data_IF_895764450818
#
_entry.id   IF_895764450818
#
_cell.length_a   1.000
_cell.length_b   1.000
_cell.length_c   1.000
_cell.angle_alpha   90.00
_cell.angle_beta   90.00
_cell.angle_gamma   90.00
#
_symmetry.space_group_name_H-M   'P 1'
#
loop_
_entity.id
_entity.type
_entity.pdbx_description
1 polymer ?
#
# COMPACT_ATOMS: atom_id res chain seq x y z
N UNK A 1 7.21 30.59 -13.45
CA UNK A 1 7.85 29.91 -12.15
C UNK A 1 6.99 28.65 -12.31
N UNK A 2 7.51 27.19 -12.61
CA UNK A 2 6.73 26.14 -12.57
C UNK A 2 6.14 25.97 -11.32
N UNK A 3 4.75 25.60 -10.99
CA UNK A 3 4.08 25.04 -9.82
C UNK A 3 4.25 23.73 -9.72
N UNK A 4 3.71 23.04 -8.84
CA UNK A 4 4.51 21.78 -8.66
C UNK A 4 3.25 21.30 -7.60
N UNK A 5 2.46 19.90 -7.61
CA UNK A 5 1.74 19.36 -6.96
C UNK A 5 2.52 18.53 -5.75
N UNK A 6 1.71 18.94 -4.29
CA UNK A 6 2.89 18.18 -3.45
C UNK A 6 1.93 17.04 -2.78
N UNK A 7 2.75 16.35 -2.57
CA UNK A 7 1.95 14.73 -1.76
C UNK A 7 2.91 14.39 -0.48
N UNK A 8 2.31 14.93 0.83
CA UNK A 8 2.78 14.02 1.78
C UNK A 8 2.50 13.51 2.68
N UNK A 9 3.01 12.48 3.28
CA UNK A 9 1.95 11.22 4.33
C UNK A 9 3.00 10.65 5.38
N UNK A 10 2.70 10.69 6.69
CA UNK A 10 3.83 9.98 7.41
C UNK A 10 3.69 10.60 8.92
N UNK A 11 4.49 10.01 9.48
CA UNK A 11 4.28 10.27 11.34
C UNK A 11 5.85 10.01 11.77
N UNK A 12 5.94 10.67 12.72
CA UNK A 12 7.43 10.79 12.94
C UNK A 12 6.83 10.38 14.75
N UNK A 13 7.51 9.41 15.44
CA UNK A 13 7.67 9.32 16.95
C UNK A 13 8.68 9.53 17.82
N UNK A 14 8.40 10.44 19.06
CA UNK A 14 9.65 10.71 19.47
C UNK A 14 9.93 10.02 20.99
N UNK A 15 11.36 9.91 21.23
CA UNK A 15 10.90 9.14 22.72
C UNK A 15 10.56 9.25 24.16
N UNK A 16 10.66 10.82 24.20
CA UNK A 16 9.79 11.28 25.21
C UNK A 16 9.96 12.96 25.10
N UNK A 17 8.92 13.25 26.01
CA UNK A 17 7.96 14.64 25.76
C UNK A 17 9.17 16.40 25.15
N UNK A 18 10.58 15.71 25.74
CA UNK A 18 11.70 16.60 25.65
C UNK A 18 12.43 16.64 24.15
N UNK A 19 12.05 15.03 23.42
CA UNK A 19 12.64 15.31 22.51
C UNK A 19 11.55 15.82 21.27
N UNK A 20 10.16 15.88 21.65
CA UNK A 20 9.29 16.06 21.19
C UNK A 20 9.40 17.65 20.71
N UNK A 21 9.62 18.25 21.93
CA UNK A 21 9.51 19.82 22.27
C UNK A 21 10.69 20.33 21.63
N UNK A 22 11.79 19.81 21.50
CA UNK A 22 13.48 20.15 21.02
C UNK A 22 12.64 20.11 19.46
N UNK A 23 11.95 18.93 18.63
CA UNK A 23 11.74 19.23 17.52
C UNK A 23 10.55 20.09 17.03
N UNK A 24 10.00 20.31 17.80
CA UNK A 24 9.12 22.02 17.44
C UNK A 24 9.50 22.83 17.74
N UNK A 25 10.21 23.28 18.59
CA UNK A 25 11.15 24.22 19.05
C UNK A 25 12.29 24.59 17.90
N UNK A 26 12.75 23.88 17.11
CA UNK A 26 13.52 23.51 15.92
C UNK A 26 13.05 23.87 14.31
N UNK A 27 11.74 23.22 14.36
CA UNK A 27 10.65 23.37 13.46
C UNK A 27 10.41 24.84 13.50
N UNK A 28 9.80 25.63 14.40
CA UNK A 28 9.51 26.89 14.27
C UNK A 28 10.72 27.70 14.44
N UNK A 29 11.73 27.91 14.59
CA UNK A 29 12.69 28.36 14.62
C UNK A 29 13.74 28.88 13.03
N UNK A 30 13.34 27.32 12.68
CA UNK A 30 13.33 27.37 10.79
C UNK A 30 12.63 28.09 9.95
N UNK A 31 11.76 27.35 10.50
CA UNK A 31 10.16 28.61 9.86
C UNK A 31 10.04 30.25 9.73
N UNK A 32 10.53 30.41 11.26
CA UNK A 32 10.60 32.06 11.26
C UNK A 32 11.85 32.20 10.83
N UNK A 33 13.10 31.95 11.32
CA UNK A 33 13.97 32.89 10.64
C UNK A 33 14.25 32.61 9.44
N UNK A 34 14.98 31.23 9.29
CA UNK A 34 15.53 30.44 8.34
C UNK A 34 14.90 30.41 6.68
N UNK A 35 13.31 30.41 6.72
CA UNK A 35 12.41 29.76 6.00
C UNK A 35 11.85 31.57 5.46
N UNK A 36 11.37 32.23 6.58
CA UNK A 36 10.74 33.26 6.77
C UNK A 36 9.24 32.97 6.13
N UNK A 37 8.62 32.27 6.65
CA UNK A 37 7.61 31.26 6.80
C UNK A 37 7.27 30.77 5.41
N UNK A 38 8.76 30.82 4.54
CA UNK A 38 7.98 29.86 3.24
C UNK A 38 8.12 28.70 3.19
N UNK A 39 6.74 28.21 3.76
CA UNK A 39 6.34 26.50 4.22
C UNK A 39 5.09 26.35 3.93
N UNK A 40 4.73 25.50 3.62
CA UNK A 40 3.21 25.05 3.31
C UNK A 40 2.48 24.29 4.58
N UNK A 41 3.31 23.33 5.62
CA UNK A 41 2.89 23.44 6.31
C UNK A 41 2.85 23.88 7.82
N UNK A 42 2.09 24.08 8.81
CA UNK A 42 2.20 24.92 9.83
C UNK A 42 2.26 23.81 11.37
N UNK A 43 2.88 24.07 12.38
CA UNK A 43 3.76 23.48 12.95
C UNK A 43 2.49 22.60 14.23
N UNK A 44 1.45 23.65 14.39
CA UNK A 44 0.41 23.51 14.98
C UNK A 44 -0.80 22.11 14.07
N UNK A 45 -0.73 22.17 13.31
CA UNK A 45 -0.89 21.19 11.86
C UNK A 45 -0.87 19.29 12.28
N UNK A 46 0.61 19.70 12.60
CA UNK A 46 1.33 18.43 12.55
C UNK A 46 1.49 18.15 13.33
N UNK A 47 2.35 18.69 14.52
CA UNK A 47 2.91 18.49 15.21
C UNK A 47 1.84 18.21 16.69
N UNK A 48 1.16 16.59 17.07
CA UNK A 48 0.44 16.35 18.27
C UNK A 48 1.29 16.34 19.34
N UNK A 49 0.60 16.77 20.22
CA UNK A 49 0.76 17.46 21.23
C UNK A 49 0.49 16.36 22.68
N UNK A 50 -0.60 15.71 22.38
CA UNK A 50 -1.10 14.53 22.97
C UNK A 50 -0.10 13.58 22.94
N UNK A 51 -0.59 13.21 21.58
CA UNK A 51 0.42 11.85 21.47
C UNK A 51 2.03 11.46 21.42
N UNK A 52 2.26 13.23 21.31
CA UNK A 52 3.80 13.17 21.36
C UNK A 52 4.33 13.29 20.41
N UNK A 53 4.37 13.19 18.83
CA UNK A 53 4.55 12.86 17.60
C UNK A 53 4.21 13.94 16.31
N UNK A 54 4.59 13.57 15.55
CA UNK A 54 4.59 14.30 14.26
C UNK A 54 3.48 13.40 13.59
N UNK A 55 2.23 13.81 13.43
CA UNK A 55 1.39 13.47 12.07
C UNK A 55 1.10 13.95 10.90
N UNK A 56 1.14 13.33 9.65
CA UNK A 56 0.71 14.08 8.49
C UNK A 56 -0.06 13.13 8.03
N UNK A 57 -1.11 12.96 7.85
CA UNK A 57 -2.45 12.21 7.04
C UNK A 57 -2.00 12.96 5.58
N UNK A 58 -2.60 11.84 4.70
CA UNK A 58 -2.16 12.45 3.41
C UNK A 58 -2.67 13.89 3.16
N UNK A 59 -1.77 14.56 2.97
CA UNK A 59 -1.86 16.31 2.44
C UNK A 59 -1.11 16.39 1.23
N UNK A 60 -2.30 16.60 0.70
CA UNK A 60 -1.95 17.65 -0.70
C UNK A 60 -1.84 18.52 -1.12
N UNK A 61 -0.77 19.65 -1.38
CA UNK A 61 -1.00 21.07 -1.52
C UNK A 61 -0.74 21.22 -3.49
N UNK A 62 -1.67 21.83 -4.17
CA UNK A 62 -2.30 21.85 -5.35
C UNK A 62 -0.67 22.36 -6.20
N UNK A 63 -0.40 23.56 -5.63
CA UNK A 63 0.67 24.71 -6.47
C UNK A 63 1.63 25.28 -5.43
N UNK A 64 2.68 24.56 -5.33
CA UNK A 64 3.50 25.29 -4.84
C UNK A 64 4.98 25.50 -5.71
N UNK A 65 6.08 26.91 -4.84
CA UNK A 65 7.10 26.59 -5.68
C UNK A 65 8.38 25.68 -5.39
N UNK A 66 9.22 25.48 -6.05
CA UNK A 66 10.94 24.47 -5.87
C UNK A 66 11.17 25.38 -4.42
N UNK A 67 11.08 26.11 -4.51
CA UNK A 67 11.60 26.84 -3.13
C UNK A 67 10.86 26.42 -1.80
N UNK A 68 9.68 26.36 -2.08
CA UNK A 68 8.74 26.35 -0.97
C UNK A 68 8.90 24.47 -0.37
N UNK A 69 8.97 23.91 -1.81
CA UNK A 69 9.05 22.33 -1.53
C UNK A 69 10.24 22.01 -0.72
N UNK A 70 11.74 22.56 -1.42
CA UNK A 70 13.03 22.35 -0.80
C UNK A 70 12.68 22.53 0.63
N UNK A 71 12.20 23.92 0.99
CA UNK A 71 11.88 24.31 2.40
C UNK A 71 11.39 23.73 3.26
N UNK A 72 10.17 23.41 2.88
CA UNK A 72 9.34 21.85 3.78
C UNK A 72 9.97 21.00 3.73
N UNK A 73 10.60 20.15 2.81
CA UNK A 73 11.19 19.09 3.48
C UNK A 73 12.45 19.46 4.18
N UNK A 74 13.42 20.26 4.32
CA UNK A 74 14.28 20.57 4.56
C UNK A 74 13.87 20.74 6.78
N UNK A 75 12.67 21.51 6.76
CA UNK A 75 12.37 21.49 7.98
C UNK A 75 12.13 20.17 8.77
N UNK A 76 11.36 19.11 7.71
CA UNK A 76 10.97 17.87 8.28
C UNK A 76 12.08 17.20 8.43
N UNK A 77 13.50 17.14 7.86
CA UNK A 77 14.77 16.67 8.06
C UNK A 77 15.21 16.60 9.19
N UNK A 78 15.12 18.17 9.87
CA UNK A 78 15.47 18.04 10.68
C UNK A 78 14.88 17.92 11.84
N UNK A 79 13.25 18.07 11.81
CA UNK A 79 12.46 17.24 12.80
C UNK A 79 13.19 16.09 13.06
N UNK A 80 13.24 15.27 11.59
CA UNK A 80 13.21 13.42 11.78
C UNK A 80 14.64 13.29 12.72
N UNK A 81 15.25 14.06 12.84
CA UNK A 81 16.92 13.80 13.63
C UNK A 81 16.70 13.81 15.07
N UNK A 82 15.44 14.39 15.82
CA UNK A 82 15.17 14.11 17.09
C UNK A 82 13.82 12.60 17.02
N UNK A 83 13.67 12.02 16.24
CA UNK A 83 12.72 11.11 16.05
C UNK A 83 13.61 9.59 16.65
N UNK A 84 12.66 8.89 16.72
CA UNK A 84 13.21 7.23 17.14
C UNK A 84 12.44 6.31 16.13
N UNK A 85 11.55 6.61 15.82
CA UNK A 85 10.80 5.93 14.77
C UNK A 85 9.81 6.78 13.48
N UNK A 86 9.11 5.95 12.48
CA UNK A 86 8.11 6.35 11.62
C UNK A 86 9.46 6.69 10.74
N UNK A 87 8.09 7.15 9.29
CA UNK A 87 8.71 7.81 8.15
C UNK A 87 7.70 8.84 7.77
N UNK A 88 8.48 9.92 6.94
CA UNK A 88 7.61 10.43 6.12
C UNK A 88 7.49 10.17 4.27
N UNK A 89 6.63 9.90 3.81
CA UNK A 89 6.97 9.76 2.37
C UNK A 89 6.48 11.26 1.91
N UNK A 90 7.19 11.86 0.97
CA UNK A 90 7.07 13.21 -0.11
C UNK A 90 7.29 13.27 -1.56
N UNK A 91 6.24 13.58 -1.70
CA UNK A 91 6.33 12.92 -3.70
C UNK A 91 5.70 15.02 -4.49
N UNK A 92 7.14 15.21 -5.21
CA UNK A 92 6.50 16.35 -6.12
C UNK A 92 6.30 16.03 -7.33
N UNK A 93 5.05 16.77 -7.92
CA UNK A 93 4.32 16.16 -9.03
C UNK A 93 4.44 17.38 -10.23
N UNK A 94 4.91 16.76 -11.37
CA UNK A 94 4.61 17.68 -12.60
C UNK A 94 3.91 17.26 -13.84
N UNK A 95 2.58 18.34 -13.91
CA UNK A 95 1.67 17.43 -14.77
C UNK A 95 1.51 16.02 -14.53
N UNK A 96 1.00 15.88 -13.29
CA UNK A 96 0.78 14.22 -13.09
C UNK A 96 1.06 12.80 -12.69
N UNK A 97 2.95 13.53 -13.07
CA UNK A 97 4.09 12.55 -13.35
C UNK A 97 4.90 12.82 -12.00
N UNK A 98 5.27 11.83 -11.47
CA UNK A 98 6.26 12.36 -10.04
C UNK A 98 7.88 12.60 -10.66
N UNK A 99 7.97 13.80 -10.16
CA UNK A 99 9.53 14.50 -11.00
C UNK A 99 10.66 14.02 -9.49
N UNK A 100 9.92 13.66 -8.29
CA UNK A 100 10.85 13.42 -7.33
C UNK A 100 9.91 13.34 -6.16
N UNK A 101 10.77 11.99 -5.48
CA UNK A 101 10.38 11.15 -4.09
C UNK A 101 11.59 11.41 -3.11
N UNK A 102 10.92 11.59 -1.75
CA UNK A 102 11.81 12.26 -0.79
C UNK A 102 11.02 10.70 0.34
N UNK A 103 11.78 10.01 1.08
CA UNK A 103 11.84 9.10 1.97
C UNK A 103 12.43 9.42 3.02
N UNK A 104 11.57 10.06 4.20
CA UNK A 104 12.55 10.37 5.16
C UNK A 104 12.66 10.02 6.59
N UNK A 105 13.12 9.00 6.95
CA UNK A 105 13.02 8.27 8.25
C UNK A 105 14.54 8.40 9.16
N UNK A 106 14.28 8.46 10.60
CA UNK A 106 15.42 8.63 10.92
C UNK A 106 16.73 7.44 10.85
N UNK A 107 17.53 8.29 10.76
CA UNK A 107 19.10 7.67 10.53
C UNK A 107 19.88 8.16 12.01
N UNK A 108 20.16 7.36 12.83
CA UNK A 108 20.81 7.72 13.85
C UNK A 108 21.98 6.52 14.65
N UNK A 109 22.12 7.13 15.54
CA UNK A 109 23.00 6.02 16.50
C UNK A 109 21.97 4.82 17.41
N UNK A 110 20.88 5.90 17.62
CA UNK A 110 19.63 5.28 18.93
C UNK A 110 19.74 3.91 18.19
N UNK A 111 19.87 2.97 19.71
CA UNK A 111 19.58 1.76 19.22
C UNK A 111 18.39 1.06 19.01
N UNK A 112 16.83 2.22 19.27
CA UNK A 112 15.77 1.66 18.38
C UNK A 112 16.10 1.34 16.62
N UNK A 113 16.72 2.74 16.48
CA UNK A 113 17.07 2.94 14.78
C UNK A 113 17.90 2.04 14.45
N UNK A 114 18.55 1.68 15.17
CA UNK A 114 19.49 0.29 14.50
C UNK A 114 19.16 -0.57 14.33
N UNK A 115 18.28 -1.31 15.19
CA UNK A 115 17.64 -2.22 15.72
C UNK A 115 16.56 -2.49 14.44
N UNK A 116 15.92 -1.62 14.12
CA UNK A 116 14.61 -0.87 12.74
C UNK A 116 15.71 -1.60 11.58
N UNK A 117 16.42 -0.49 11.35
CA UNK A 117 17.20 -0.35 10.29
C UNK A 117 17.69 -1.76 9.98
N UNK A 118 18.61 -2.38 10.87
CA UNK A 118 18.89 -4.21 10.37
C UNK A 118 17.99 -4.90 10.10
N UNK A 119 17.01 -5.15 10.74
CA UNK A 119 15.49 -5.52 10.42
C UNK A 119 15.41 -5.11 9.15
N UNK A 120 15.12 -4.06 8.60
CA UNK A 120 14.98 -3.61 7.15
C UNK A 120 15.43 -4.40 6.27
N UNK A 121 16.92 -4.12 6.48
CA UNK A 121 18.03 -5.01 5.24
C UNK A 121 17.91 -6.36 5.26
N UNK A 122 17.32 -7.10 6.50
CA UNK A 122 17.55 -8.53 6.43
C UNK A 122 16.18 -9.08 5.72
N UNK A 123 14.99 -7.73 5.84
CA UNK A 123 13.69 -8.60 5.51
C UNK A 123 14.22 -8.35 3.56
N UNK A 124 14.87 -7.29 3.24
CA UNK A 124 15.14 -7.05 1.88
C UNK A 124 16.03 -8.05 1.23
N UNK A 125 16.83 -8.83 2.36
CA UNK A 125 17.81 -10.35 1.40
C UNK A 125 17.23 -11.38 1.91
N UNK A 126 15.77 -11.48 2.71
CA UNK A 126 14.98 -12.54 2.86
C UNK A 126 15.63 -13.46 3.81
N UNK A 127 16.33 -12.92 4.99
CA UNK A 127 16.66 -13.47 5.74
C UNK A 127 15.57 -13.50 7.41
N UNK A 128 14.77 -13.71 7.23
CA UNK A 128 13.12 -13.88 7.72
C UNK A 128 13.47 -14.69 9.19
N UNK A 129 14.10 -14.93 9.84
CA UNK A 129 14.55 -15.05 10.91
C UNK A 129 14.94 -14.11 11.60
N UNK A 130 16.37 -13.72 11.50
CA UNK A 130 17.09 -13.11 11.50
C UNK A 130 16.83 -11.01 11.58
N UNK A 131 15.72 -11.35 10.81
CA UNK A 131 15.14 -9.86 10.41
C UNK A 131 13.92 -9.62 11.85
N UNK A 132 13.09 -10.91 12.05
CA UNK A 132 12.10 -10.99 12.94
C UNK A 132 12.96 -10.51 14.39
N UNK A 133 14.41 -11.43 14.63
CA UNK A 133 15.11 -11.04 15.90
C UNK A 133 15.28 -9.31 16.08
N UNK A 134 15.64 -8.90 15.14
CA UNK A 134 16.12 -7.09 14.82
C UNK A 134 14.79 -6.46 14.94
N UNK A 135 13.77 -6.67 14.44
CA UNK A 135 12.80 -6.19 14.34
C UNK A 135 12.06 -6.36 15.76
N UNK A 136 12.32 -7.25 16.87
CA UNK A 136 11.72 -7.69 18.02
C UNK A 136 12.21 -6.79 19.18
N UNK A 137 13.67 -6.44 18.88
CA UNK A 137 14.30 -5.73 19.27
C UNK A 137 14.27 -4.06 18.96
N UNK A 138 14.29 -3.89 18.04
CA UNK A 138 13.32 -2.40 17.58
C UNK A 138 12.37 -2.47 18.01
N UNK A 139 11.27 -2.88 18.35
CA UNK A 139 9.90 -2.82 19.32
C UNK A 139 10.11 -2.79 20.84
N UNK A 140 10.74 -3.62 20.93
CA UNK A 140 11.24 -3.19 22.68
C UNK A 140 11.92 -2.03 22.95
N UNK A 141 12.52 -1.49 22.14
CA UNK A 141 12.95 0.10 22.35
C UNK A 141 12.33 0.78 22.46
N UNK A 142 10.97 0.83 21.49
CA UNK A 142 10.53 1.58 21.01
C UNK A 142 9.15 0.90 20.93
N UNK A 143 8.14 0.88 21.72
CA UNK A 143 6.78 -0.03 21.65
C UNK A 143 5.58 0.58 20.47
N UNK A 144 5.92 1.91 20.19
CA UNK A 144 5.20 2.60 19.13
C UNK A 144 5.84 3.27 17.68
N UNK A 145 6.79 2.23 17.42
CA UNK A 145 7.32 2.04 16.47
C UNK A 145 6.14 0.95 15.47
N UNK A 146 5.36 1.86 14.62
CA UNK A 146 4.76 1.28 13.29
C UNK A 146 5.24 0.55 12.44
N UNK A 147 6.24 1.11 12.05
CA UNK A 147 7.25 -0.11 10.89
C UNK A 147 7.41 -1.07 11.05
N UNK A 148 8.28 -0.88 12.70
CA UNK A 148 8.80 -2.16 13.14
C UNK A 148 7.31 -3.09 13.03
N UNK A 149 6.16 -3.26 13.18
CA UNK A 149 5.57 -4.06 14.00
C UNK A 149 5.22 -4.14 12.37
N UNK A 150 5.09 -3.38 11.60
CA UNK A 150 4.36 -3.48 9.61
C UNK A 150 5.22 -4.80 9.63
N UNK A 151 6.54 -4.73 9.45
CA UNK A 151 7.76 -5.37 8.85
C UNK A 151 7.77 -6.42 9.51
N UNK A 152 7.49 -6.54 10.77
CA UNK A 152 7.22 -7.65 11.71
C UNK A 152 6.43 -8.48 11.52
N UNK A 153 5.35 -8.43 10.74
CA UNK A 153 3.68 -9.01 10.24
C UNK A 153 4.37 -9.41 9.43
N UNK A 154 4.70 -8.55 8.39
CA UNK A 154 4.71 -9.57 6.77
C UNK A 154 6.34 -10.89 6.71
N UNK A 155 7.06 -10.62 8.52
CA UNK A 155 8.27 -11.67 7.74
C UNK A 155 6.99 -12.61 8.80
N UNK A 156 6.23 -12.27 9.47
CA UNK A 156 5.83 -13.32 10.46
C UNK A 156 4.54 -14.16 9.21
N UNK A 157 4.48 -13.35 8.32
CA UNK A 157 3.15 -13.93 7.21
C UNK A 157 3.87 -14.67 6.19
N UNK A 158 5.16 -14.34 5.76
CA UNK A 158 6.19 -15.42 5.19
C UNK A 158 6.43 -16.66 5.59
N UNK A 159 6.54 -16.59 7.15
CA UNK A 159 6.85 -17.84 8.00
C UNK A 159 5.31 -18.45 8.28
N UNK A 160 4.22 -18.27 7.39
CA UNK A 160 3.16 -19.11 7.56
C UNK A 160 2.70 -18.96 9.43
N UNK A 161 3.23 -17.76 10.29
CA UNK A 161 2.84 -17.48 11.34
C UNK A 161 1.41 -16.03 10.97
N UNK A 162 0.29 -16.85 10.90
CA UNK A 162 -0.52 -15.70 10.58
C UNK A 162 -1.67 -14.82 11.93
N UNK A 163 -1.38 -15.89 12.63
CA UNK A 163 -1.57 -15.04 14.02
C UNK A 163 -0.89 -14.04 14.45
N UNK A 164 0.37 -13.93 14.46
CA UNK A 164 1.74 -13.42 14.88
C UNK A 164 1.34 -12.49 13.75
N UNK A 165 1.38 -12.52 12.81
CA UNK A 165 1.31 -11.60 11.30
C UNK A 165 -0.29 -10.16 11.87
N UNK A 166 -0.79 -10.92 11.89
CA UNK A 166 -2.59 -10.44 11.90
C UNK A 166 -2.16 -9.49 13.70
N UNK A 167 -1.55 -10.48 14.43
CA UNK A 167 -1.45 -9.24 16.03
C UNK A 167 -0.52 -8.00 15.70
N UNK A 168 0.46 -8.08 14.60
CA UNK A 168 1.29 -7.33 14.08
C UNK A 168 1.38 -6.28 13.64
N UNK A 169 0.31 -6.58 12.45
CA UNK A 169 -0.80 -5.54 11.83
C UNK A 169 -1.48 -5.02 12.48
N UNK A 170 -2.50 -5.29 12.97
CA UNK A 170 -2.74 -4.67 14.36
C UNK A 170 -2.59 -3.27 15.19
N UNK A 171 -0.64 -3.57 15.75
CA UNK A 171 -0.42 -2.98 16.44
C UNK A 171 0.20 -1.83 15.82
N UNK A 172 0.96 -2.30 14.43
CA UNK A 172 1.00 -1.22 13.40
C UNK A 172 0.14 -0.01 12.85
N UNK A 173 -1.24 -0.70 12.99
CA UNK A 173 -2.59 -0.01 12.54
C UNK A 173 -3.00 1.04 13.97
N UNK A 174 -2.64 0.39 15.25
CA UNK A 174 -3.37 1.31 16.34
C UNK A 174 -2.09 2.13 16.15
N UNK A 175 -1.18 2.39 16.12
CA UNK A 175 -0.10 3.64 16.47
C UNK A 175 -0.11 4.48 15.31
N UNK A 176 -0.28 3.87 13.84
CA UNK A 176 -0.13 4.45 12.24
C UNK A 176 -1.91 4.08 11.91
N UNK A 177 -3.16 4.80 11.92
CA UNK A 177 -4.04 4.08 11.29
C UNK A 177 -3.60 4.62 10.17
N UNK A 178 -3.02 5.46 9.51
CA UNK A 178 -3.01 5.21 7.95
C UNK A 178 -2.13 4.58 7.21
N UNK A 179 -1.37 3.84 8.01
CA UNK A 179 -0.47 2.96 7.33
C UNK A 179 -0.98 2.40 6.11
N UNK A 180 -0.88 2.52 4.82
CA UNK A 180 -1.31 1.56 3.96
C UNK A 180 -0.86 0.14 3.31
N UNK A 181 0.47 0.44 4.19
CA UNK A 181 1.04 -1.02 3.82
C UNK A 181 0.74 -2.04 4.91
N UNK A 182 0.15 -1.59 6.39
CA UNK A 182 0.03 -2.41 7.64
C UNK A 182 -1.57 -3.04 6.94
N UNK A 183 -2.67 -2.37 7.01
CA UNK A 183 -3.90 -2.35 6.09
C UNK A 183 -3.91 -3.76 5.12
N UNK A 184 -2.90 -3.40 3.91
CA UNK A 184 -2.64 -4.29 3.18
C UNK A 184 -2.23 -5.47 3.52
N UNK A 185 -1.79 -5.62 4.34
CA UNK A 185 -0.88 -6.57 4.99
C UNK A 185 -1.77 -7.73 5.90
N UNK A 186 -2.84 -6.59 6.76
CA UNK A 186 -3.64 -7.89 7.35
C UNK A 186 -5.27 -7.80 6.56
N UNK A 187 -5.29 -7.16 5.03
CA UNK A 187 -5.79 -7.92 4.51
C UNK A 187 -5.40 -9.20 4.05
N UNK A 188 -4.27 -9.33 3.76
CA UNK A 188 -3.95 -10.56 2.87
C UNK A 188 -3.99 -12.03 4.43
N UNK A 189 -3.92 -11.85 5.40
CA UNK A 189 -3.93 -12.77 6.58
C UNK A 189 -5.32 -12.38 6.23
N UNK A 190 -6.47 -11.92 6.43
CA UNK A 190 -7.88 -12.04 6.13
C UNK A 190 -8.43 -12.71 5.18
N UNK A 191 -8.00 -12.82 3.94
CA UNK A 191 -7.91 -13.52 2.26
C UNK A 191 -7.94 -15.25 3.07
N UNK A 192 -6.29 -15.31 4.06
CA UNK A 192 -6.07 -16.74 4.05
C UNK A 192 -6.98 -17.08 5.15
N UNK A 193 -7.40 -16.48 6.04
CA UNK A 193 -9.08 -16.75 7.01
C UNK A 193 -10.08 -16.98 5.92
N UNK A 194 -9.93 -16.83 4.58
CA UNK A 194 -11.56 -16.56 3.67
C UNK A 194 -12.48 -15.27 4.44
N UNK A 195 -11.84 -14.45 5.29
CA UNK A 195 -12.77 -12.99 5.37
C UNK A 195 -12.43 -11.89 4.46
N UNK A 196 -13.29 -12.79 3.42
CA UNK A 196 -13.02 -11.43 1.99
C UNK A 196 -13.57 -10.03 2.15
N UNK A 197 -14.39 -10.13 3.11
CA UNK A 197 -15.40 -8.99 3.16
C UNK A 197 -14.91 -7.92 3.92
N UNK A 198 -14.32 -8.42 5.00
CA UNK A 198 -13.22 -7.60 6.16
C UNK A 198 -11.77 -7.31 5.50
N UNK A 199 -10.71 -8.06 4.50
CA UNK A 199 -10.23 -7.88 3.58
C UNK A 199 -10.36 -6.16 2.60
N UNK A 200 -11.55 -6.48 2.53
CA UNK A 200 -12.30 -5.59 1.44
C UNK A 200 -12.18 -3.92 2.40
N UNK A 201 -12.42 -3.82 3.19
CA UNK A 201 -12.84 -2.78 4.22
C UNK A 201 -11.27 -2.32 4.67
N UNK A 202 -10.53 -3.15 4.34
CA UNK A 202 -8.57 -2.86 4.43
C UNK A 202 -8.30 -2.37 3.07
N UNK A 203 -8.49 -3.18 1.80
CA UNK A 203 -8.17 -2.59 0.94
C UNK A 203 -8.88 -0.73 0.43
N UNK A 204 -10.09 -0.84 1.32
CA UNK A 204 -10.39 0.54 1.22
C UNK A 204 -9.65 1.37 1.76
N UNK A 205 -9.23 1.35 2.73
CA UNK A 205 -8.77 2.11 3.70
C UNK A 205 -6.77 2.16 3.06
N UNK A 206 -6.47 0.97 2.90
CA UNK A 206 -4.85 1.10 1.87
C UNK A 206 -5.06 2.24 0.15
N UNK A 207 -6.25 1.78 -0.38
CA UNK A 207 -6.50 2.89 -1.35
C UNK A 207 -7.06 4.52 -1.26
N UNK A 208 -7.57 4.86 -0.11
CA UNK A 208 -7.66 5.82 0.39
C UNK A 208 -6.34 6.72 0.79
N UNK A 209 -5.38 5.75 1.49
CA UNK A 209 -3.88 6.37 1.42
C UNK A 209 -3.06 6.36 0.59
N UNK A 210 -2.79 5.40 0.11
CA UNK A 210 -1.77 5.28 -1.07
C UNK A 210 -2.26 6.18 -2.45
N UNK A 211 -1.56 6.58 -3.44
CA UNK A 211 -1.72 7.17 -4.21
C UNK A 211 -1.19 6.57 -5.94
N UNK A 212 -1.96 6.62 -7.34
CA UNK A 212 -2.12 5.63 -8.47
C UNK A 212 -0.84 5.60 -9.03
N UNK A 213 0.28 6.16 -8.56
CA UNK A 213 1.83 6.35 -8.92
C UNK A 213 2.54 5.23 -8.06
N UNK A 214 1.97 4.52 -6.96
CA UNK A 214 2.59 3.41 -5.96
C UNK A 214 2.27 1.67 -6.57
N UNK A 215 3.03 1.11 -6.86
CA UNK A 215 2.62 -0.23 -7.12
C UNK A 215 1.54 -0.66 -6.37
N UNK A 216 1.44 -0.77 -4.70
CA UNK A 216 0.42 -0.75 -3.94
C UNK A 216 -0.56 -0.51 -4.26
N UNK A 217 -1.05 0.65 -5.08
CA UNK A 217 -2.57 0.78 -5.45
C UNK A 217 -3.05 -0.02 -6.64
N UNK A 218 -2.05 -0.38 -7.35
CA UNK A 218 -2.72 -1.18 -8.85
C UNK A 218 -2.88 -2.56 -8.03
N UNK A 219 -2.14 -2.80 -7.37
CA UNK A 219 -2.01 -4.46 -6.35
C UNK A 219 -3.32 -4.28 -5.94
N UNK A 220 -3.44 -3.43 -5.04
CA UNK A 220 -4.58 -3.18 -4.09
C UNK A 220 -5.91 -3.70 -4.99
N UNK A 221 -6.03 -3.18 -6.04
CA UNK A 221 -7.14 -2.68 -7.21
C UNK A 221 -7.55 -4.24 -7.60
N UNK A 222 -6.44 -4.73 -8.24
CA UNK A 222 -6.32 -6.10 -8.77
C UNK A 222 -6.93 -7.07 -7.25
N UNK A 223 -6.49 -7.28 -6.34
CA UNK A 223 -6.97 -8.28 -5.26
C UNK A 223 -8.26 -8.05 -4.80
N UNK A 224 -8.40 -6.73 -4.61
CA UNK A 224 -9.96 -5.98 -4.43
C UNK A 224 -10.83 -6.71 -5.19
N UNK A 225 -10.54 -6.41 -6.39
CA UNK A 225 -11.71 -6.82 -7.53
C UNK A 225 -11.49 -8.43 -7.14
N UNK A 226 -10.78 -8.76 -7.27
CA UNK A 226 -10.76 -10.81 -7.10
C UNK A 226 -11.32 -10.68 -5.68
N UNK A 227 -11.24 -10.49 -4.60
CA UNK A 227 -12.04 -10.99 -3.62
C UNK A 227 -14.04 -10.14 -3.76
N UNK A 228 -13.65 -9.01 -4.12
CA UNK A 228 -15.36 -9.31 -5.00
C UNK A 228 -16.22 -10.19 -5.86
N UNK A 229 -15.31 -10.98 -6.62
CA UNK A 229 -15.33 -11.84 -7.71
C UNK A 229 -15.94 -13.41 -6.92
N UNK A 230 -15.00 -13.60 -6.24
CA UNK A 230 -15.18 -14.29 -5.28
C UNK A 230 -16.54 -14.47 -4.47
N UNK A 231 -17.08 -13.07 -3.67
CA UNK A 231 -17.95 -13.53 -3.02
C UNK A 231 -19.55 -12.69 -4.15
N UNK A 232 -19.10 -13.53 -5.43
CA UNK A 232 -20.34 -12.98 -6.61
C UNK A 232 -20.90 -11.21 -6.43
N UNK A 233 -19.84 -10.48 -5.82
CA UNK A 233 -20.10 -8.88 -6.34
C UNK A 233 -19.62 -8.41 -7.61
N UNK A 234 -19.86 -9.02 -8.76
CA UNK A 234 -19.33 -8.95 -10.14
C UNK A 234 -19.49 -7.61 -10.45
N UNK A 235 -20.42 -6.71 -10.28
CA UNK A 235 -20.41 -5.97 -10.81
C UNK A 235 -19.35 -4.70 -10.15
N UNK A 236 -18.71 -5.04 -9.06
CA UNK A 236 -18.12 -4.17 -8.03
C UNK A 236 -16.48 -4.79 -8.46
N UNK A 237 -16.44 -6.27 -8.68
CA UNK A 237 -15.22 -7.04 -9.37
C UNK A 237 -14.92 -6.07 -10.67
N UNK A 238 -15.58 -5.76 -11.78
CA UNK A 238 -15.82 -4.77 -12.81
C UNK A 238 -15.47 -3.39 -12.37
N UNK A 239 -15.83 -2.41 -11.59
CA UNK A 239 -15.38 -1.46 -11.13
C UNK A 239 -13.95 -1.34 -10.65
N UNK A 240 -13.71 -2.61 -9.67
CA UNK A 240 -11.77 -2.20 -9.52
C UNK A 240 -10.96 -2.66 -10.69
N UNK A 241 -11.74 -3.66 -11.40
CA UNK A 241 -10.46 -4.35 -12.33
C UNK A 241 -10.65 -3.67 -13.68
N UNK A 242 -11.25 -2.66 -14.15
CA UNK A 242 -11.89 -2.12 -15.14
C UNK A 242 -10.39 -0.39 -15.45
N UNK A 243 -9.97 -0.46 -14.37
CA UNK A 243 -9.06 0.67 -14.26
C UNK A 243 -7.32 0.02 -14.69
N UNK A 244 -7.69 -1.06 -13.63
CA UNK A 244 -6.21 -2.17 -13.94
C UNK A 244 -5.60 -2.34 -15.22
N UNK A 245 -7.11 -2.93 -15.73
CA UNK A 245 -6.85 -3.35 -17.35
C UNK A 245 -6.38 -2.25 -18.60
N UNK A 246 -6.75 -0.94 -17.67
CA UNK A 246 -6.94 -0.18 -18.74
C UNK A 246 -5.07 0.71 -18.74
N UNK A 247 -4.16 0.41 -17.94
CA UNK A 247 -3.53 0.64 -17.16
C UNK A 247 -1.86 0.12 -17.74
N UNK A 248 -1.23 1.01 -18.60
CA UNK A 248 0.10 0.04 -19.03
C UNK A 248 1.49 -0.18 -17.82
N UNK A 249 1.67 -1.23 -17.65
CA UNK A 249 2.73 -1.00 -16.61
C UNK A 249 3.87 -1.36 -17.57
N UNK A 250 4.96 -0.88 -16.74
CA UNK A 250 6.57 -1.05 -17.21
C UNK A 250 6.58 -2.41 -17.00
N UNK A 251 7.84 -3.09 -17.54
CA UNK A 251 8.13 -4.41 -17.13
C UNK A 251 8.78 -4.60 -15.33
N UNK A 252 9.48 -3.26 -15.26
CA UNK A 252 10.48 -3.38 -13.75
C UNK A 252 8.90 -3.04 -12.81
N UNK A 253 7.32 -3.03 -13.06
CA UNK A 253 6.51 -2.76 -11.68
C UNK A 253 6.23 -3.93 -11.81
N UNK A 254 5.84 -4.79 -10.38
CA UNK A 254 5.26 -5.44 -9.87
C UNK A 254 3.65 -5.89 -10.49
N UNK A 255 3.47 -5.48 -10.80
CA UNK A 255 1.99 -5.19 -11.79
C UNK A 255 2.03 -5.89 -13.13
N UNK A 256 3.23 -5.31 -13.95
CA UNK A 256 3.26 -6.22 -15.17
C UNK A 256 2.94 -7.54 -15.36
N UNK A 257 3.46 -8.65 -14.93
CA UNK A 257 3.09 -9.62 -15.08
C UNK A 257 1.58 -10.31 -14.61
N UNK A 258 0.69 -9.70 -14.66
CA UNK A 258 -0.93 -9.72 -14.02
C UNK A 258 -1.85 -9.55 -14.97
N UNK A 259 -1.72 -8.53 -15.70
CA UNK A 259 -2.52 -8.03 -17.09
C UNK A 259 -3.33 -8.91 -18.05
N UNK A 260 -2.94 -10.51 -17.91
CA UNK A 260 -3.57 -11.52 -18.02
C UNK A 260 -4.64 -12.12 -17.37
N UNK A 261 -4.21 -12.18 -15.94
CA UNK A 261 -5.04 -12.58 -14.92
C UNK A 261 -6.15 -11.43 -14.85
N UNK A 262 -6.23 -10.18 -14.91
CA UNK A 262 -7.19 -9.15 -14.98
C UNK A 262 -7.85 -8.85 -15.62
N UNK A 263 -7.53 -9.57 -17.21
CA UNK A 263 -8.31 -9.62 -18.38
C UNK A 263 -9.47 -10.83 -18.05
N UNK A 264 -8.71 -11.86 -17.52
CA UNK A 264 -9.32 -13.11 -17.54
C UNK A 264 -10.37 -13.03 -16.03
N UNK A 265 -10.25 -12.25 -15.36
CA UNK A 265 -11.17 -11.85 -13.96
C UNK A 265 -12.35 -11.41 -14.63
N UNK A 266 -11.57 -10.18 -15.04
CA UNK A 266 -13.19 -9.19 -16.05
C UNK A 266 -13.67 -10.27 -16.65
N UNK A 267 -13.33 -11.22 -17.76
CA UNK A 267 -14.41 -11.80 -18.18
C UNK A 267 -15.16 -12.74 -17.15
N UNK A 268 -14.96 -13.30 -16.36
CA UNK A 268 -15.49 -13.94 -15.63
C UNK A 268 -16.73 -12.87 -14.67
N UNK A 269 -16.08 -11.57 -14.39
CA UNK A 269 -17.03 -11.12 -14.11
C UNK A 269 -18.31 -10.58 -15.07
N UNK A 270 -17.67 -10.14 -15.43
CA UNK A 270 -18.60 -10.16 -17.12
C UNK A 270 -19.91 -11.33 -17.11
N UNK A 271 -19.29 -12.26 -17.27
CA UNK A 271 -19.76 -13.96 -17.23
C UNK A 271 -21.09 -13.57 -16.24
N UNK A 272 -20.64 -13.42 -15.04
CA UNK A 272 -21.41 -13.39 -13.95
C UNK A 272 -22.74 -12.22 -13.55
N UNK A 273 -22.60 -11.27 -13.92
CA UNK A 273 -23.27 -10.28 -14.95
C UNK A 273 -23.76 -10.09 -15.93
N UNK A 274 -23.91 -11.57 -16.85
CA UNK A 274 -24.70 -12.09 -18.03
C UNK A 274 -24.10 -11.11 -19.50
N UNK A 275 -23.34 -10.99 -19.25
CA UNK A 275 -22.76 -9.68 -20.03
C UNK A 275 -21.83 -9.98 -21.33
N UNK A 276 -22.53 -10.84 -21.92
CA UNK A 276 -21.51 -12.11 -23.15
C UNK A 276 -20.85 -11.59 -23.60
N UNK A 277 -21.38 -10.48 -24.32
CA UNK A 277 -20.15 -9.52 -25.04
C UNK A 277 -19.13 -9.10 -24.80
N UNK A 278 -18.85 -8.64 -23.54
CA UNK A 278 -17.86 -7.94 -22.94
C UNK A 278 -17.25 -9.34 -22.59
N UNK A 279 -17.67 -10.05 -21.67
CA UNK A 279 -17.41 -11.29 -21.11
C UNK A 279 -15.89 -12.03 -22.27
N UNK A 280 -16.60 -12.62 -24.27
CA UNK A 280 -16.49 -12.63 -24.44
C UNK A 280 -14.46 -11.64 -24.78
N UNK A 281 -14.60 -10.29 -25.33
CA UNK A 281 -14.02 -9.27 -25.72
C UNK A 281 -12.56 -9.52 -24.17
N UNK A 282 -13.12 -9.68 -23.23
CA UNK A 282 -12.17 -9.86 -22.18
C UNK A 282 -11.32 -11.06 -21.63
N UNK A 283 -11.49 -11.97 -22.33
CA UNK A 283 -11.24 -13.54 -22.34
C UNK A 283 -10.61 -13.72 -23.45
N UNK A 284 -10.47 -13.26 -24.87
CA UNK A 284 -9.82 -12.95 -26.03
C UNK A 284 -8.60 -12.02 -25.44
N UNK A 285 -9.31 -10.97 -24.97
CA UNK A 285 -7.64 -9.87 -24.53
C UNK A 285 -6.44 -10.73 -23.72
N UNK A 286 -7.81 -11.42 -22.87
CA UNK A 286 -6.60 -12.59 -22.07
C UNK A 286 -6.12 -13.62 -22.79
N UNK A 287 -6.59 -14.40 -23.40
CA UNK A 287 -5.86 -15.21 -24.51
C UNK A 287 -5.04 -14.71 -25.36
N UNK A 288 -4.87 -13.53 -25.87
CA UNK A 288 -4.05 -12.91 -26.63
C UNK A 288 -2.14 -12.13 -25.68
N UNK A 289 -2.87 -12.60 -24.92
CA UNK A 289 -1.64 -11.88 -23.65
C UNK A 289 -0.25 -13.23 -23.09
N UNK A 290 1.15 -12.98 -23.71
CA UNK A 290 1.50 -13.79 -22.49
C UNK A 290 1.76 -14.22 -21.68
N UNK A 291 1.68 -15.66 -20.80
CA UNK A 291 1.94 -16.37 -19.71
C UNK A 291 2.75 -15.37 -18.80
N UNK A 292 1.68 -15.02 -17.67
CA UNK A 292 2.60 -13.73 -16.88
C UNK A 292 2.66 -14.92 -15.50
N UNK A 293 2.05 -14.15 -13.95
CA UNK A 293 2.58 -14.81 -12.99
C UNK A 293 1.62 -15.54 -12.67
N UNK A 294 0.32 -15.64 -13.99
CA UNK A 294 -0.78 -16.27 -13.44
C UNK A 294 -0.50 -18.36 -13.75
N UNK A 295 -1.61 -18.62 -13.24
CA UNK A 295 -1.18 -19.96 -13.38
C UNK A 295 -2.56 -20.57 -14.09
N UNK A 296 -3.12 -19.71 -15.44
CA UNK A 296 -4.11 -19.95 -16.14
C UNK A 296 -3.59 -20.40 -17.19
N UNK A 297 -4.34 -21.47 -17.46
CA UNK A 297 -4.17 -22.61 -19.02
C UNK A 297 -4.82 -21.68 -19.79
N UNK A 298 -4.85 -21.86 -21.21
CA UNK A 298 -5.14 -21.92 -22.47
C UNK A 298 -6.81 -22.44 -21.82
N UNK A 299 -6.80 -23.66 -22.16
CA UNK A 299 -8.21 -23.87 -22.24
C UNK A 299 -9.13 -23.76 -20.84
N UNK A 300 -9.02 -23.03 -19.51
CA UNK A 300 -9.51 -22.36 -18.74
C UNK A 300 -10.37 -21.43 -19.71
N UNK A 301 -9.36 -20.62 -20.21
CA UNK A 301 -9.38 -19.32 -20.98
C UNK A 301 -11.00 -19.38 -22.26
N UNK A 302 -10.40 -20.66 -22.88
CA UNK A 302 -11.07 -21.12 -24.31
C UNK A 302 -12.78 -21.66 -23.80
N UNK A 303 -12.36 -22.63 -22.85
CA UNK A 303 -13.94 -22.93 -21.93
C UNK A 303 -14.60 -21.85 -21.35
N UNK A 304 -14.13 -20.46 -21.27
CA UNK A 304 -15.39 -19.64 -20.62
C UNK A 304 -15.29 -19.14 -21.58
N UNK A 305 -14.55 -18.98 -22.76
CA UNK A 305 -15.18 -18.41 -23.78
C UNK A 305 -16.28 -19.54 -24.86
N UNK A 306 -16.02 -20.55 -24.94
CA UNK A 306 -17.38 -21.25 -25.29
C UNK A 306 -18.91 -21.48 -24.16
N UNK A 307 -18.71 -21.08 -23.30
CA UNK A 307 -20.00 -20.63 -21.96
C UNK A 307 -20.06 -19.54 -22.28
N UNK A 308 -19.42 -18.31 -22.90
CA UNK A 308 -20.23 -17.14 -23.02
C UNK A 308 -20.56 -17.13 -24.52
N UNK A 309 -20.22 -17.78 -25.20
CA UNK A 309 -20.69 -17.52 -26.94
C UNK A 309 -22.20 -18.40 -26.88
N UNK A 310 -21.91 -19.42 -25.68
CA UNK A 310 -23.59 -20.49 -25.30
C UNK A 310 -24.66 -19.32 -25.10
N UNK A 311 -24.40 -18.42 -24.73
CA UNK A 311 -24.87 -17.73 -23.31
C UNK A 311 -25.35 -18.06 -22.68
N UNK A 312 -24.67 -19.09 -22.19
CA UNK A 312 -25.15 -19.20 -20.86
C UNK A 312 -23.71 -19.39 -19.72
N UNK A 313 -24.32 -18.81 -18.44
CA UNK A 313 -23.80 -18.83 -17.43
C UNK A 313 -23.24 -19.76 -16.43
N UNK A 314 -22.04 -19.85 -16.21
CA UNK A 314 -21.64 -21.81 -15.92
C UNK A 314 -22.57 -20.95 -14.15
N UNK A 315 -22.84 -22.57 -13.73
CA UNK A 315 -23.46 -22.42 -12.18
C UNK A 315 -21.93 -21.99 -11.17
N UNK A 316 -20.99 -22.04 -10.85
CA UNK A 316 -20.62 -21.22 -10.02
C UNK A 316 -20.34 -19.57 -10.40
N UNK A 317 -20.61 -19.29 -11.21
CA UNK A 317 -20.78 -17.55 -11.52
C UNK A 317 -22.69 -17.43 -10.61
N UNK A 318 -23.60 -18.43 -10.35
CA UNK A 318 -24.79 -18.32 -10.28
C UNK A 318 -24.91 -18.29 -8.47
N UNK A 319 -24.36 -19.70 -7.86
CA UNK A 319 -24.02 -19.47 -6.65
C UNK A 319 -22.44 -19.83 -6.04
N UNK A 320 -22.34 -18.47 -6.05
CA UNK A 320 -20.34 -18.32 -5.57
C UNK A 320 -20.23 -18.61 -4.19
N UNK A 321 -18.98 -19.71 -4.41
CA UNK A 321 -19.11 -19.89 -2.66
C UNK A 321 -17.40 -19.66 -3.09
N UNK A 322 -16.67 -19.33 -1.61
CA UNK A 322 -15.12 -19.17 -1.84
C UNK A 322 -14.42 -20.69 -2.50
N UNK A 323 -14.08 -20.46 -3.47
CA UNK A 323 -13.23 -22.07 -3.75
C UNK A 323 -13.71 -22.11 -5.29
N UNK A 324 -14.94 -22.03 -5.66
CA UNK A 324 -15.34 -22.50 -6.54
C UNK A 324 -15.03 -21.52 -8.09
N UNK A 325 -14.34 -19.96 -7.66
CA UNK A 325 -14.15 -18.93 -8.99
C UNK A 325 -12.66 -19.47 -9.12
N UNK A 326 -11.93 -20.05 -10.10
CA UNK A 326 -10.23 -19.71 -10.26
C UNK A 326 -10.23 -18.51 -10.42
N UNK A 327 -9.42 -17.99 -9.43
CA UNK A 327 -8.43 -16.54 -9.28
C UNK A 327 -7.11 -16.58 -9.69
N UNK A 328 -6.62 -17.68 -10.28
CA UNK A 328 -5.16 -18.09 -11.16
C UNK A 328 -4.36 -17.92 -9.29
N UNK A 329 -3.06 -17.98 -9.67
CA UNK A 329 -2.21 -17.87 -8.46
C UNK A 329 -2.41 -17.59 -7.66
N UNK A 330 -2.29 -17.68 -6.08
CA UNK A 330 -1.91 -17.10 -4.70
C UNK A 330 -2.18 -15.79 -5.03
N UNK A 331 -1.93 -14.91 -4.36
CA UNK A 331 -2.09 -13.63 -4.15
C UNK A 331 -0.58 -13.33 -3.16
N UNK A 332 0.31 -14.02 -3.54
CA UNK A 332 1.45 -14.27 -2.29
C UNK A 332 2.88 -13.68 -3.47
N UNK A 333 2.62 -13.84 -4.65
CA UNK A 333 4.17 -13.74 -5.98
C UNK A 333 3.83 -12.17 -6.30
#
# INVERSE_FOLDING_TARGET
MSNYRIILAGQFIFNNQRSFEMALAQYNQRVEIHFKYDVFLRSENIFDVEQNCVNIPRHVEPEITERTWRNTVSALETVCEYAIAGSLSAWKLENGKIIEYREIEPNGDKSAIQSYLLGKRLVGRGEDKAAKEALDQAIQKCERHAKAYERRGYVNFRLKNFRDALYDFNKSIVVNPHSEEAHFGRAFVRIIEKDYVSAIKDFDITLKNSIPHQPIFWKTKRIKGECHLILGEYKMAILELIPVSKRVFQEEDNNFGWQRKVWFNLGQAYLGEENFKEAIIALEKAKGLTEGKDNLSKEDIDGLIKEAKSGKVPSQYRNPLPGNIKTGAPFLS
#
